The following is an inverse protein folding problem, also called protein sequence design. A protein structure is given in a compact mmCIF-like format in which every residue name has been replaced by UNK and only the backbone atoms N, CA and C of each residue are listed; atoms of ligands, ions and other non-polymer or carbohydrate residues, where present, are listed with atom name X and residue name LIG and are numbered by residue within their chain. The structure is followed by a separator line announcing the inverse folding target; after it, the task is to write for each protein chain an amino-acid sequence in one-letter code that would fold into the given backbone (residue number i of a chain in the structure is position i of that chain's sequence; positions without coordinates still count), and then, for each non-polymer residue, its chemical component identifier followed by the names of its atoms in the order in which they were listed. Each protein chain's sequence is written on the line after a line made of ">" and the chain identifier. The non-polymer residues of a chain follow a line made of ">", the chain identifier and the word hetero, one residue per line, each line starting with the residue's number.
data_IF_431917114238
#
_entry.id   IF_431917114238
#
_cell.length_a   1.000
_cell.length_b   1.000
_cell.length_c   1.000
_cell.angle_alpha   90.00
_cell.angle_beta   90.00
_cell.angle_gamma   90.00
#
_symmetry.space_group_name_H-M   'P 1'
#
loop_
_entity.id
_entity.type
_entity.pdbx_description
1 polymer ?
#
# COMPACT_ATOMS: atom_id res chain seq x y z
N UNK A 1 50.00 18.20 -25.00
CA UNK A 1 48.66 17.41 -25.61
C UNK A 1 47.64 17.14 -23.96
N UNK A 2 47.17 17.56 -24.00
CA UNK A 2 45.73 16.96 -22.92
C UNK A 2 44.81 16.99 -23.29
N UNK A 3 44.55 15.98 -23.42
CA UNK A 3 42.92 15.11 -23.81
C UNK A 3 41.73 15.34 -22.42
N UNK A 4 40.79 15.99 -22.65
CA UNK A 4 39.66 16.20 -22.07
C UNK A 4 38.88 15.02 -22.52
N UNK A 5 38.25 14.05 -21.09
CA UNK A 5 37.52 13.35 -21.72
C UNK A 5 36.23 13.82 -20.68
N UNK A 6 34.95 14.34 -21.86
CA UNK A 6 34.28 14.23 -21.14
C UNK A 6 33.14 13.28 -20.70
N UNK A 7 32.66 12.80 -19.95
CA UNK A 7 32.32 11.51 -19.27
C UNK A 7 30.47 11.98 -19.30
N UNK A 8 30.00 11.74 -20.52
CA UNK A 8 28.54 11.94 -20.61
C UNK A 8 27.67 10.92 -19.56
N UNK A 9 27.33 11.20 -18.23
CA UNK A 9 26.53 10.59 -17.17
C UNK A 9 25.32 10.37 -17.75
N UNK A 10 24.69 9.75 -18.67
CA UNK A 10 23.35 9.56 -18.74
C UNK A 10 22.60 9.27 -17.46
N UNK A 11 21.87 10.17 -17.18
CA UNK A 11 21.01 10.00 -15.46
C UNK A 11 19.51 9.53 -16.35
N UNK A 12 19.48 8.47 -16.30
CA UNK A 12 18.38 7.42 -16.12
C UNK A 12 17.77 7.89 -14.84
N UNK A 13 16.58 9.11 -15.15
CA UNK A 13 15.63 8.72 -14.40
C UNK A 13 14.56 7.89 -14.27
N UNK A 14 14.81 7.15 -13.44
CA UNK A 14 13.79 6.03 -13.47
C UNK A 14 12.79 6.37 -12.49
N UNK A 15 11.77 6.57 -13.79
CA UNK A 15 9.98 7.48 -13.16
C UNK A 15 9.55 5.82 -12.16
N UNK A 16 9.85 5.60 -10.60
CA UNK A 16 9.10 5.24 -10.27
C UNK A 16 7.48 4.80 -10.04
N UNK A 17 6.72 4.54 -11.21
CA UNK A 17 5.69 4.77 -11.31
C UNK A 17 4.78 4.49 -10.13
N UNK A 18 4.16 5.36 -9.39
CA UNK A 18 3.33 4.64 -8.22
C UNK A 18 2.18 3.71 -8.79
N UNK A 19 2.03 2.21 -8.64
CA UNK A 19 0.91 1.72 -9.04
C UNK A 19 -0.19 1.94 -8.69
N UNK A 20 -1.69 2.80 -9.81
CA UNK A 20 -2.92 3.15 -9.09
C UNK A 20 -3.00 1.92 -8.79
N UNK A 21 -4.16 2.43 -7.57
CA UNK A 21 -4.93 1.92 -6.43
C UNK A 21 -6.62 2.30 -6.35
N UNK A 22 -7.12 1.12 -6.18
CA UNK A 22 -8.75 1.51 -5.95
C UNK A 22 -9.54 1.20 -4.93
N UNK A 23 -8.58 1.07 -3.57
CA UNK A 23 -9.60 1.44 -3.28
C UNK A 23 -9.38 1.91 -1.40
N UNK A 24 -8.49 3.47 -1.90
CA UNK A 24 -7.98 3.83 -0.99
C UNK A 24 -7.48 5.70 -1.54
N UNK A 25 -8.45 6.10 -2.26
CA UNK A 25 -8.06 7.38 -3.23
C UNK A 25 -7.03 7.58 -4.09
N UNK A 26 -6.57 6.33 -4.76
CA UNK A 26 -5.47 6.41 -5.26
C UNK A 26 -3.97 6.25 -4.91
N UNK A 27 -3.82 6.42 -3.53
CA UNK A 27 -3.13 6.56 -2.72
C UNK A 27 -2.11 5.33 -2.56
N UNK A 28 -1.07 4.88 -3.20
CA UNK A 28 -0.35 3.53 -2.59
C UNK A 28 -0.13 3.45 -1.83
N UNK A 29 0.65 4.49 -1.04
CA UNK A 29 1.43 4.45 0.56
C UNK A 29 0.36 4.36 1.42
N UNK A 30 -1.13 5.15 1.47
CA UNK A 30 -1.74 4.97 2.34
C UNK A 30 -2.53 3.41 2.69
N UNK A 31 -2.89 3.12 1.10
CA UNK A 31 -3.41 1.67 0.77
C UNK A 31 -2.38 0.32 1.50
N UNK A 32 -1.07 0.74 1.06
CA UNK A 32 -0.32 -0.69 1.60
C UNK A 32 -0.18 -0.53 3.22
N UNK A 33 0.25 0.72 4.00
CA UNK A 33 0.42 0.62 4.70
C UNK A 33 -1.45 0.64 6.19
N UNK A 34 -2.33 0.84 5.21
CA UNK A 34 -3.17 0.78 6.39
C UNK A 34 -5.01 -0.21 5.46
N UNK A 35 -4.55 -0.44 4.52
CA UNK A 35 -5.33 -1.03 3.46
C UNK A 35 -6.64 -0.45 2.58
N UNK A 36 -7.47 -1.18 2.66
CA UNK A 36 -9.02 -0.47 1.82
C UNK A 36 -9.26 0.78 2.54
N UNK A 37 -10.25 1.51 2.21
CA UNK A 37 -10.52 3.08 2.89
C UNK A 37 -12.19 2.50 4.23
N UNK A 38 -12.60 1.64 3.40
CA UNK A 38 -13.53 0.52 4.43
C UNK A 38 -12.96 0.83 5.62
N UNK A 39 -13.85 0.98 6.94
CA UNK A 39 -13.45 0.45 8.68
C UNK A 39 -13.95 -0.67 8.61
N UNK A 40 -15.01 -0.87 7.75
CA UNK A 40 -15.65 -2.25 8.05
C UNK A 40 -15.42 -3.63 7.28
N UNK A 41 -14.06 -3.32 7.00
CA UNK A 41 -13.04 -4.36 5.91
C UNK A 41 -12.59 -5.19 6.98
N UNK A 42 -12.66 -6.56 6.21
CA UNK A 42 -12.56 -8.00 6.83
C UNK A 42 -10.44 -8.34 6.92
N UNK A 43 -9.91 -7.48 6.80
CA UNK A 43 -8.26 -7.49 6.59
C UNK A 43 -7.60 -6.40 6.67
N UNK A 44 -6.44 -6.33 7.44
CA UNK A 44 -5.82 -5.12 7.48
C UNK A 44 -4.32 -5.33 7.50
N UNK A 45 -3.27 -4.49 6.61
CA UNK A 45 -1.84 -4.70 6.24
C UNK A 45 -1.25 -4.94 8.19
N UNK A 46 -0.17 -6.24 8.06
CA UNK A 46 0.38 -6.08 9.35
C UNK A 46 1.79 -5.57 8.84
N UNK A 47 2.54 -6.42 7.73
CA UNK A 47 3.79 -6.01 6.86
C UNK A 47 3.47 -6.17 5.74
N UNK A 48 3.73 -5.22 4.82
CA UNK A 48 4.00 -5.38 3.72
C UNK A 48 4.92 -5.84 2.97
N UNK A 49 6.30 -5.53 3.76
CA UNK A 49 7.66 -6.18 3.36
C UNK A 49 7.50 -7.78 3.62
N UNK A 50 6.46 -8.72 4.42
CA UNK A 50 7.16 -9.94 4.75
C UNK A 50 5.68 -10.22 3.60
N UNK A 51 4.59 -9.48 3.15
CA UNK A 51 3.40 -9.58 2.56
C UNK A 51 2.34 -10.65 3.52
N UNK A 52 2.30 -9.74 4.79
CA UNK A 52 1.57 -10.60 5.86
C UNK A 52 0.44 -9.43 6.20
N UNK A 53 -0.84 -10.16 6.59
CA UNK A 53 -1.78 -9.25 6.84
C UNK A 53 -2.68 -9.84 8.02
N UNK A 54 -3.47 -8.88 8.92
CA UNK A 54 -4.38 -9.06 9.97
C UNK A 54 -5.81 -8.97 9.62
N UNK A 55 -6.47 -10.95 9.80
CA UNK A 55 -7.43 -10.66 9.28
C UNK A 55 -8.25 -9.98 10.49
N UNK A 56 -9.26 -9.37 10.44
CA UNK A 56 -10.25 -9.19 10.94
C UNK A 56 -10.81 -10.26 11.86
N UNK A 57 -11.31 -9.93 12.97
CA UNK A 57 -11.73 -11.13 14.41
C UNK A 57 -13.51 -10.96 14.25
N UNK A 58 -13.86 -10.28 13.52
CA UNK A 58 -15.40 -9.60 13.36
C UNK A 58 -15.80 -10.22 11.46
N UNK A 59 -14.98 -11.01 10.83
CA UNK A 59 -15.46 -11.52 9.92
C UNK A 59 -15.05 -12.84 9.73
N UNK A 60 -15.69 -13.75 8.84
CA UNK A 60 -15.61 -14.99 8.64
C UNK A 60 -13.92 -15.41 8.07
N UNK A 61 -13.55 -16.15 7.72
CA UNK A 61 -14.14 -17.43 8.67
C UNK A 61 -13.23 -17.70 10.23
N UNK A 62 -12.70 -16.39 10.37
CA UNK A 62 -11.98 -16.23 11.74
C UNK A 62 -13.43 -16.16 12.96
N UNK A 63 -14.54 -15.43 12.62
CA UNK A 63 -15.77 -15.87 13.41
C UNK A 63 -16.78 -16.61 12.56
N UNK A 64 -17.23 -17.97 13.23
CA UNK A 64 -18.72 -17.95 12.29
C UNK A 64 -19.67 -17.57 12.57
N UNK A 65 -20.02 -16.12 13.00
CA UNK A 65 -20.98 -15.62 13.27
C UNK A 65 -20.78 -13.88 12.96
N UNK A 66 -19.35 -13.77 12.27
CA UNK A 66 -19.17 -12.77 11.59
C UNK A 66 -19.71 -12.53 10.39
N UNK A 67 -19.46 -11.22 9.54
CA UNK A 67 -19.66 -10.97 8.61
C UNK A 67 -19.07 -11.67 7.27
N UNK A 68 -19.81 -12.09 6.48
CA UNK A 68 -19.17 -12.66 5.63
C UNK A 68 -17.91 -11.62 4.39
N UNK A 69 -16.68 -11.61 4.06
CA UNK A 69 -16.23 -10.44 3.25
C UNK A 69 -17.06 -10.69 1.82
N UNK A 70 -17.31 -9.23 1.57
CA UNK A 70 -17.40 -8.71 0.55
C UNK A 70 -16.96 -8.87 -0.43
N UNK A 71 -17.11 -8.66 -1.95
CA UNK A 71 -16.32 -8.70 -3.31
C UNK A 71 -15.12 -7.96 -3.01
N UNK A 72 -15.52 -6.36 -2.61
CA UNK A 72 -14.62 -5.71 -2.59
C UNK A 72 -13.20 -5.98 -1.34
N UNK A 73 -13.65 -6.33 -0.27
CA UNK A 73 -12.66 -7.24 0.95
C UNK A 73 -11.73 -7.84 -0.16
N UNK A 74 -12.19 -9.00 -1.09
CA UNK A 74 -11.30 -9.84 -2.07
C UNK A 74 -10.53 -9.01 -2.67
N UNK A 75 -11.50 -8.19 -3.40
CA UNK A 75 -10.31 -7.68 -4.77
C UNK A 75 -9.75 -6.83 -4.28
N UNK A 76 -9.70 -5.88 -2.94
CA UNK A 76 -8.83 -4.88 -2.26
C UNK A 76 -7.38 -5.94 -1.63
N UNK A 77 -7.99 -7.15 -1.23
CA UNK A 77 -6.76 -7.75 -0.59
C UNK A 77 -5.41 -8.50 -1.63
N UNK A 78 -6.19 -8.90 -3.05
CA UNK A 78 -5.45 -9.30 -4.25
C UNK A 78 -4.86 -7.91 -4.61
N UNK A 79 -5.53 -6.75 -4.58
CA UNK A 79 -4.81 -5.56 -4.95
C UNK A 79 -3.70 -5.25 -4.61
N UNK A 80 -3.93 -5.41 -2.68
CA UNK A 80 -2.84 -5.15 -1.90
C UNK A 80 -1.86 -6.08 -2.37
N UNK A 81 -1.93 -7.60 -2.34
CA UNK A 81 -0.65 -8.09 -2.48
C UNK A 81 -0.11 -7.89 -3.60
N UNK A 82 -0.77 -7.55 -4.79
CA UNK A 82 0.05 -7.05 -5.88
C UNK A 82 0.93 -6.29 -5.96
N UNK A 83 0.47 -4.77 -5.25
CA UNK A 83 1.04 -3.97 -5.26
C UNK A 83 2.42 -3.67 -4.17
N UNK A 84 1.74 -4.09 -3.03
CA UNK A 84 2.09 -3.77 -1.52
C UNK A 84 3.58 -4.45 -0.90
N UNK A 85 3.68 -6.30 -1.85
CA UNK A 85 4.61 -6.75 -0.94
C UNK A 85 5.32 -7.40 -1.65
N UNK A 86 6.68 -7.54 -0.76
CA UNK A 86 8.08 -7.53 -1.19
C UNK A 86 9.00 -6.34 -1.20
N UNK A 87 7.97 -4.83 -1.12
CA UNK A 87 8.40 -3.39 -0.89
C UNK A 87 8.22 -3.23 0.71
N UNK A 88 9.41 -2.64 1.56
CA UNK A 88 9.49 -1.73 2.46
C UNK A 88 8.73 -0.50 2.23
N UNK A 89 8.21 -0.35 3.22
CA UNK A 89 7.32 1.00 2.96
C UNK A 89 8.03 1.93 4.34
N UNK A 90 8.88 3.09 3.54
CA UNK A 90 9.08 3.89 4.46
C UNK A 90 8.46 4.39 5.97
N UNK A 91 8.56 4.90 7.11
CA UNK A 91 7.87 5.37 7.86
C UNK A 91 7.13 6.64 7.38
N UNK A 92 6.15 6.87 8.06
CA UNK A 92 5.91 8.31 7.71
C UNK A 92 5.93 9.52 8.76
N UNK A 93 6.65 10.63 7.45
CA UNK A 93 7.33 11.44 8.57
C UNK A 93 6.14 12.80 8.58
N UNK A 94 5.07 13.03 8.30
CA UNK A 94 4.44 14.01 8.47
C UNK A 94 3.59 14.15 9.77
N UNK A 95 2.94 15.45 10.16
CA UNK A 95 2.22 15.28 10.99
C UNK A 95 0.59 14.44 11.30
N UNK A 96 0.71 13.59 11.76
CA UNK A 96 -1.06 12.84 11.81
C UNK A 96 -0.34 11.54 11.78
N UNK A 97 -1.79 11.04 11.10
CA UNK A 97 -1.16 9.51 10.29
C UNK A 97 -1.23 9.80 8.89
N UNK A 98 -0.89 9.10 7.55
CA UNK A 98 -0.88 8.94 6.35
C UNK A 98 -2.67 9.06 6.18
N UNK A 99 -3.71 8.98 7.00
CA UNK A 99 -4.82 8.08 6.50
C UNK A 99 -5.51 9.87 6.85
N UNK A 100 -5.14 11.12 7.60
CA UNK A 100 -5.65 12.03 7.98
C UNK A 100 -5.05 13.18 7.62
N UNK A 101 -3.92 13.22 6.91
CA UNK A 101 -3.07 14.42 6.31
C UNK A 101 -2.91 14.06 5.02
N UNK A 102 -2.65 15.69 4.03
CA UNK A 102 -3.06 16.64 4.49
C UNK A 102 -4.65 16.65 4.77
N UNK A 103 -5.35 15.77 3.82
CA UNK A 103 -6.85 15.69 4.43
C UNK A 103 -7.49 14.42 4.48
N UNK A 104 -8.48 13.77 4.78
CA UNK A 104 -8.92 12.64 5.62
C UNK A 104 -8.79 11.62 3.80
N UNK A 105 -8.45 10.65 4.10
CA UNK A 105 -8.39 9.34 2.80
C UNK A 105 -9.01 8.56 2.92
#
# INVERSE_FOLDING_TARGET
>A
MKNWIFLAACLCSGTVGAQAVSYRDNDPFVFCRYGQKNLDRCWSPLSPAAGTILPSPWCKPQNPYGKTPTADDIASLAEWYSVCTGVGQGDWEGAGTGEQVPFAH
#
